data_IF_680723404244
#
_entry.id   IF_680723404244
#
_cell.length_a   1.000
_cell.length_b   1.000
_cell.length_c   1.000
_cell.angle_alpha   90.00
_cell.angle_beta   90.00
_cell.angle_gamma   90.00
#
_symmetry.space_group_name_H-M   'P 1'
#
loop_
_entity.id
_entity.type
_entity.pdbx_description
1 polymer ?
#
# COMPACT_ATOMS: atom_id res chain seq x y z
N UNK A 1 5.32 -13.40 -5.19
CA UNK A 1 6.60 -14.10 -4.91
C UNK A 1 7.30 -15.05 -5.56
N UNK A 2 6.91 -16.11 -6.20
CA UNK A 2 7.47 -17.06 -6.97
C UNK A 2 7.44 -16.58 -8.26
N UNK A 3 7.16 -15.41 -9.20
CA UNK A 3 7.77 -14.70 -10.41
C UNK A 3 8.60 -14.49 -10.11
N UNK A 4 9.29 -13.40 -9.13
CA UNK A 4 10.44 -12.70 -8.65
C UNK A 4 11.64 -13.74 -8.67
N UNK A 5 11.32 -15.17 -7.87
CA UNK A 5 11.95 -15.98 -7.36
C UNK A 5 12.48 -16.50 -8.34
N UNK A 6 11.07 -16.90 -9.54
CA UNK A 6 12.19 -17.38 -11.14
C UNK A 6 12.87 -16.52 -11.93
N UNK A 7 12.39 -15.07 -11.57
CA UNK A 7 13.04 -14.21 -12.43
C UNK A 7 14.61 -14.03 -12.31
N UNK A 8 14.65 -13.94 -10.85
CA UNK A 8 16.29 -13.78 -9.91
C UNK A 8 17.19 -15.26 -9.83
N UNK A 9 16.25 -16.27 -9.79
CA UNK A 9 16.89 -17.81 -9.15
C UNK A 9 16.33 -18.86 -9.88
N UNK A 10 16.00 -19.32 -11.55
CA UNK A 10 15.02 -20.07 -12.16
C UNK A 10 15.19 -21.45 -10.85
N UNK A 11 16.60 -21.95 -11.15
CA UNK A 11 17.16 -23.14 -10.59
C UNK A 11 16.51 -23.40 -8.83
N UNK A 12 16.08 -22.51 -8.49
CA UNK A 12 15.28 -22.55 -6.81
C UNK A 12 13.95 -23.56 -6.80
N UNK A 13 13.84 -24.41 -5.74
CA UNK A 13 12.67 -25.27 -5.70
C UNK A 13 11.90 -24.53 -4.53
N UNK A 14 10.88 -23.97 -5.08
CA UNK A 14 9.80 -23.24 -4.19
C UNK A 14 8.87 -24.12 -3.50
N UNK A 15 8.89 -24.13 -1.79
CA UNK A 15 8.12 -25.10 -1.13
C UNK A 15 6.91 -23.94 -0.81
N UNK A 16 5.81 -24.31 -0.87
CA UNK A 16 4.40 -23.46 -0.57
C UNK A 16 3.34 -24.81 0.32
N UNK A 17 4.09 -24.54 1.66
CA UNK A 17 3.03 -25.98 2.33
C UNK A 17 1.50 -25.47 2.11
N UNK A 18 0.77 -24.10 2.02
CA UNK A 18 -0.78 -24.19 1.55
C UNK A 18 -1.24 -25.54 0.17
N UNK A 19 -0.36 -25.45 -0.38
CA UNK A 19 -0.77 -26.25 -1.36
C UNK A 19 -0.91 -28.10 -1.35
N UNK A 20 0.15 -28.43 0.00
CA UNK A 20 0.25 -29.73 0.38
C UNK A 20 -0.50 -30.29 1.70
N UNK A 21 -1.02 -28.83 2.20
CA UNK A 21 -1.52 -29.08 3.91
C UNK A 21 -2.90 -29.69 3.80
N UNK A 22 -3.24 -30.03 4.61
CA UNK A 22 -4.77 -30.46 5.05
C UNK A 22 -5.17 -29.01 5.22
N UNK A 23 -4.93 -28.37 5.98
CA UNK A 23 -5.03 -27.06 6.72
C UNK A 23 -5.92 -25.98 5.63
N UNK A 24 -6.94 -26.03 5.77
CA UNK A 24 -8.07 -25.29 4.95
C UNK A 24 -8.66 -23.57 5.20
N UNK A 25 -8.37 -23.90 6.55
CA UNK A 25 -9.03 -21.92 7.47
C UNK A 25 -7.98 -21.66 7.94
N UNK A 26 -8.02 -20.55 8.55
CA UNK A 26 -7.77 -19.42 9.77
C UNK A 26 -7.83 -20.32 10.75
N UNK A 27 -8.71 -20.18 10.86
CA UNK A 27 -8.76 -21.56 12.56
C UNK A 27 -8.27 -22.92 12.58
N UNK A 28 -8.18 -23.60 11.81
CA UNK A 28 -7.30 -24.80 11.43
C UNK A 28 -6.02 -24.17 11.69
N UNK A 29 -5.79 -23.70 11.25
CA UNK A 29 -4.00 -22.46 11.38
C UNK A 29 -3.62 -22.48 12.97
N UNK A 30 -4.29 -21.84 13.89
CA UNK A 30 -4.50 -21.10 14.71
C UNK A 30 -4.50 -22.28 15.85
N UNK A 31 -5.69 -23.43 15.24
CA UNK A 31 -5.26 -25.02 16.16
C UNK A 31 -4.17 -25.75 15.98
N UNK A 32 -3.79 -25.24 14.68
CA UNK A 32 -2.01 -26.41 14.30
C UNK A 32 -1.49 -25.33 15.00
N UNK A 33 -1.34 -24.49 15.57
CA UNK A 33 -0.49 -23.41 15.69
C UNK A 33 -0.33 -23.68 17.37
N UNK A 34 -1.45 -23.67 18.23
CA UNK A 34 -1.56 -24.09 19.51
C UNK A 34 -0.91 -25.58 20.12
N UNK A 35 -1.43 -26.46 19.03
CA UNK A 35 -0.96 -27.71 19.37
C UNK A 35 0.56 -28.41 19.20
N UNK A 36 1.00 -26.73 18.68
CA UNK A 36 2.68 -26.99 18.29
C UNK A 36 3.30 -26.05 19.25
N UNK A 37 2.74 -25.60 20.22
CA UNK A 37 3.29 -24.25 20.90
C UNK A 37 3.60 -23.28 19.78
N UNK A 38 3.79 -23.14 19.14
CA UNK A 38 3.92 -22.12 18.16
C UNK A 38 3.45 -20.83 18.81
N UNK A 39 4.28 -19.62 18.81
CA UNK A 39 3.73 -18.30 19.42
C UNK A 39 3.46 -17.46 18.76
N UNK A 40 1.91 -17.38 19.11
CA UNK A 40 1.36 -16.59 18.39
C UNK A 40 0.71 -15.29 18.99
N UNK A 41 0.93 -14.33 18.39
CA UNK A 41 0.09 -12.98 18.83
C UNK A 41 -1.26 -12.78 18.03
N UNK A 42 -1.91 -13.43 18.83
CA UNK A 42 -3.75 -13.60 17.74
C UNK A 42 -4.31 -13.16 19.22
N UNK A 43 -5.16 -12.23 18.73
CA UNK A 43 -6.26 -12.18 19.38
C UNK A 43 -7.94 -12.62 18.68
N UNK A 44 -8.44 -13.20 18.61
CA UNK A 44 -9.26 -13.94 17.91
C UNK A 44 -10.77 -13.13 17.82
N UNK A 45 -10.84 -11.71 18.25
CA UNK A 45 -11.71 -10.67 18.11
C UNK A 45 -11.37 -9.18 17.18
N UNK A 46 -10.18 -9.49 16.80
CA UNK A 46 -9.47 -8.56 16.19
C UNK A 46 -8.31 -9.07 15.09
N UNK A 47 -8.78 -10.59 14.85
CA UNK A 47 -7.96 -10.69 13.70
C UNK A 47 -7.71 -10.54 12.31
N UNK A 48 -8.13 -9.78 11.74
CA UNK A 48 -7.69 -9.36 10.33
C UNK A 48 -6.61 -9.88 10.19
N UNK A 49 -6.44 -9.92 8.70
CA UNK A 49 -5.23 -10.04 7.45
C UNK A 49 -5.06 -8.34 7.77
N UNK A 50 -3.35 -8.59 8.44
CA UNK A 50 -3.20 -7.23 8.04
C UNK A 50 -1.64 -7.75 7.11
N UNK A 51 -1.58 -7.14 5.86
CA UNK A 51 0.08 -6.49 5.39
C UNK A 51 0.50 -5.51 5.43
N UNK A 52 1.68 -5.36 6.26
CA UNK A 52 2.16 -3.89 6.57
C UNK A 52 4.11 -3.94 6.14
N UNK A 53 3.66 -3.00 5.15
CA UNK A 53 4.87 -2.59 4.43
C UNK A 53 5.35 -0.99 4.92
N UNK A 54 6.91 -0.12 4.77
CA UNK A 54 7.07 1.06 4.75
C UNK A 54 5.29 1.84 4.52
N UNK A 55 4.96 1.87 2.93
CA UNK A 55 4.42 2.34 2.20
C UNK A 55 2.91 2.46 3.16
N UNK A 56 2.17 0.56 3.38
CA UNK A 56 1.09 0.96 4.06
C UNK A 56 0.69 -0.16 4.63
N UNK A 57 -0.15 -0.15 5.60
CA UNK A 57 -1.09 -0.84 5.90
C UNK A 57 -2.48 -1.70 5.28
N UNK A 58 -2.52 -3.30 5.26
CA UNK A 58 -3.55 -3.31 4.87
C UNK A 58 -4.59 -4.39 6.09
N UNK A 59 -6.13 -4.54 6.04
CA UNK A 59 -6.87 -5.21 6.86
C UNK A 59 -7.60 -5.25 5.67
N UNK A 60 -7.54 -6.84 5.78
CA UNK A 60 -8.87 -7.58 5.20
C UNK A 60 -9.44 -9.00 5.91
N UNK A 61 -10.57 -9.46 5.51
CA UNK A 61 -10.78 -10.65 6.54
C UNK A 61 -12.06 -10.27 7.83
N UNK A 62 -12.49 -11.27 8.50
CA UNK A 62 -13.46 -10.88 9.52
C UNK A 62 -14.75 -10.63 8.74
N UNK A 63 -15.10 -9.47 9.69
CA UNK A 63 -16.71 -8.63 9.14
C UNK A 63 -16.50 -8.06 7.48
N UNK A 64 -15.22 -7.95 7.18
CA UNK A 64 -14.96 -7.19 5.93
C UNK A 64 -15.40 -8.30 4.54
N UNK A 65 -14.82 -9.68 5.42
CA UNK A 65 -15.26 -10.61 4.39
C UNK A 65 -16.80 -10.52 3.35
N UNK A 66 -17.40 -10.12 4.63
CA UNK A 66 -19.07 -9.77 3.83
C UNK A 66 -18.38 -8.58 3.19
N UNK A 67 -18.71 -7.53 1.98
CA UNK A 67 -18.50 -6.49 1.28
C UNK A 67 -19.59 -5.52 1.33
N UNK A 68 -20.91 -5.93 1.99
CA UNK A 68 -21.60 -4.92 2.62
C UNK A 68 -21.35 -4.61 3.95
N UNK A 69 -20.75 -4.86 4.41
CA UNK A 69 -20.39 -4.34 5.81
C UNK A 69 -19.40 -3.47 5.82
N UNK A 70 -19.82 -2.54 7.09
CA UNK A 70 -18.70 -1.24 7.24
C UNK A 70 -17.98 -1.35 8.08
N UNK A 71 -16.50 -0.41 7.69
CA UNK A 71 -15.52 -0.91 8.45
C UNK A 71 -15.32 -0.24 9.65
N UNK A 72 -15.13 -1.29 10.73
CA UNK A 72 -14.96 -0.07 11.95
C UNK A 72 -13.50 -0.17 12.78
N UNK A 73 -13.68 1.59 12.05
CA UNK A 73 -12.46 2.23 12.52
C UNK A 73 -12.42 2.74 14.03
N UNK A 74 -13.48 2.67 14.55
CA UNK A 74 -13.22 3.00 15.98
C UNK A 74 -12.51 1.67 17.33
N UNK A 75 -12.78 0.59 15.93
CA UNK A 75 -12.80 -1.07 17.09
C UNK A 75 -11.66 -0.78 17.60
N UNK A 76 -10.74 -0.90 18.56
CA UNK A 76 -9.85 -0.83 19.25
C UNK A 76 -8.74 -1.97 18.62
N UNK A 77 -7.31 -1.16 18.16
CA UNK A 77 -6.65 -2.37 17.22
C UNK A 77 -6.65 -2.58 15.63
N UNK A 78 -8.04 -2.22 15.26
CA UNK A 78 -8.58 -1.93 13.66
C UNK A 78 -7.17 -0.96 12.75
N UNK A 79 -7.30 0.35 13.55
CA UNK A 79 -6.18 1.23 12.70
C UNK A 79 -4.78 1.14 13.77
N UNK A 80 -3.37 1.27 12.58
CA UNK A 80 -2.74 1.35 13.22
C UNK A 80 -1.46 2.43 12.73
N UNK A 81 -1.80 2.70 11.96
CA UNK A 81 -0.66 3.89 11.51
C UNK A 81 -1.76 5.78 11.53
N UNK A 82 -2.83 5.08 11.95
CA UNK A 82 -3.47 6.25 12.53
C UNK A 82 -4.90 6.26 12.84
N UNK A 83 -5.50 7.45 13.14
CA UNK A 83 -6.94 7.75 13.40
C UNK A 83 -8.00 8.19 12.31
N UNK A 84 -9.28 7.39 13.15
CA UNK A 84 -10.23 7.90 11.76
C UNK A 84 -10.22 9.40 11.24
N UNK A 85 -11.02 9.84 10.09
CA UNK A 85 -11.02 11.19 10.14
C UNK A 85 -12.34 11.84 11.39
N UNK A 86 -13.02 11.32 12.16
CA UNK A 86 -13.60 12.18 12.68
C UNK A 86 -13.04 12.75 14.65
N UNK A 87 -11.92 11.53 14.42
CA UNK A 87 -10.78 11.68 15.74
C UNK A 87 -9.69 12.45 15.49
N UNK A 88 -9.46 12.90 14.14
CA UNK A 88 -8.32 13.94 14.13
C UNK A 88 -8.59 15.17 14.30
N UNK A 89 -7.67 15.92 14.48
CA UNK A 89 -7.54 17.49 15.04
C UNK A 89 -8.56 18.01 14.02
N UNK A 90 -9.16 19.24 14.58
CA UNK A 90 -9.76 20.29 13.94
C UNK A 90 -9.66 21.25 13.23
N UNK A 91 -7.52 21.25 13.81
CA UNK A 91 -7.28 22.32 12.88
C UNK A 91 -6.00 21.42 12.10
N UNK A 92 -5.87 22.29 11.07
CA UNK A 92 -4.93 21.98 9.91
C UNK A 92 -3.61 21.92 10.02
N UNK A 93 -2.65 20.70 9.65
CA UNK A 93 -1.59 20.81 9.82
C UNK A 93 -0.92 20.90 8.33
N UNK A 94 0.07 21.67 8.54
CA UNK A 94 0.43 22.08 7.08
C UNK A 94 2.26 21.28 6.69
N UNK A 95 2.68 20.86 5.82
CA UNK A 95 3.35 19.99 5.38
C UNK A 95 3.66 20.71 4.28
N UNK A 96 5.18 21.22 3.98
CA UNK A 96 6.13 21.63 2.89
C UNK A 96 7.05 20.73 2.29
N UNK A 97 6.58 20.03 1.07
CA UNK A 97 7.77 19.47 0.24
C UNK A 97 8.31 19.96 -0.51
N UNK A 98 9.90 19.07 -0.92
CA UNK A 98 10.46 19.85 -2.04
C UNK A 98 10.55 18.84 -2.54
N UNK A 99 10.82 18.67 -4.23
CA UNK A 99 10.67 17.99 -5.00
C UNK A 99 12.07 17.93 -6.47
N UNK A 100 12.66 17.24 -6.16
CA UNK A 100 13.54 17.60 -7.59
C UNK A 100 13.57 15.96 -8.70
N UNK A 101 13.11 16.87 -9.49
CA UNK A 101 12.45 15.69 -10.90
C UNK A 101 11.77 14.60 -10.30
N UNK A 102 10.63 14.67 -10.01
CA UNK A 102 9.81 13.86 -8.89
C UNK A 102 9.83 13.55 -7.55
N UNK A 103 11.22 13.67 -7.67
CA UNK A 103 11.84 12.81 -6.51
C UNK A 103 11.54 13.71 -4.95
N UNK A 104 11.21 13.56 -3.94
CA UNK A 104 11.01 14.16 -2.81
C UNK A 104 12.04 14.26 -2.00
N UNK A 105 12.34 15.40 -1.92
CA UNK A 105 14.16 15.26 -1.23
C UNK A 105 14.25 16.53 0.29
N UNK A 106 13.18 16.95 0.87
CA UNK A 106 12.91 17.81 1.64
C UNK A 106 11.47 17.72 2.15
N UNK A 107 11.25 17.75 3.77
CA UNK A 107 9.80 18.23 4.36
C UNK A 107 10.54 19.32 5.26
N UNK A 108 9.84 20.24 5.11
CA UNK A 108 9.33 20.99 6.09
C UNK A 108 11.02 22.16 6.00
N UNK A 109 11.55 22.02 4.80
CA UNK A 109 12.90 22.74 4.73
C UNK A 109 14.10 21.63 5.21
N UNK A 110 13.71 20.46 5.51
CA UNK A 110 15.28 19.69 6.07
C UNK A 110 14.88 18.60 5.24
N UNK A 111 16.43 18.10 4.32
CA UNK A 111 16.32 17.34 3.66
C UNK A 111 16.35 16.01 4.72
N UNK A 112 16.10 15.05 4.21
CA UNK A 112 15.44 13.51 4.77
C UNK A 112 15.98 12.53 3.93
N UNK A 113 16.21 11.23 4.42
CA UNK A 113 16.34 10.19 3.49
C UNK A 113 14.95 9.73 3.36
N UNK A 114 14.76 8.94 2.14
CA UNK A 114 13.36 8.58 1.97
C UNK A 114 12.89 7.57 3.02
N UNK A 115 13.49 6.94 3.86
CA UNK A 115 12.96 6.09 5.09
C UNK A 115 12.40 6.84 6.18
N UNK A 116 13.55 8.13 6.62
CA UNK A 116 13.12 8.75 7.59
C UNK A 116 12.04 9.84 6.72
N UNK A 117 11.83 9.94 5.61
CA UNK A 117 10.77 11.24 4.99
C UNK A 117 9.01 10.21 5.28
N UNK A 118 9.37 8.59 4.85
CA UNK A 118 8.48 7.91 5.11
C UNK A 118 7.53 8.16 6.57
N UNK A 119 8.99 7.58 7.42
CA UNK A 119 7.94 7.47 8.71
C UNK A 119 7.58 8.64 9.71
N UNK A 120 8.05 9.68 9.02
CA UNK A 120 7.82 11.00 9.50
C UNK A 120 6.01 11.77 8.72
N UNK A 121 6.08 11.03 7.58
CA UNK A 121 5.48 11.53 6.98
C UNK A 121 3.85 10.38 7.22
N UNK A 122 4.38 9.16 7.54
CA UNK A 122 3.20 8.38 8.27
C UNK A 122 2.78 8.72 9.38
N UNK A 123 3.63 9.15 10.34
CA UNK A 123 3.13 9.69 12.03
C UNK A 123 2.48 11.22 11.61
N UNK A 124 2.85 12.24 10.38
CA UNK A 124 2.05 13.20 10.61
C UNK A 124 0.32 13.00 9.89
N UNK A 125 0.63 12.48 8.65
CA UNK A 125 -0.67 11.95 8.08
C UNK A 125 -1.33 10.64 8.36
N UNK A 126 -1.14 9.97 9.75
CA UNK A 126 -1.88 8.88 10.48
C UNK A 126 -2.48 9.86 11.86
N UNK A 127 -1.80 10.74 12.52
CA UNK A 127 -2.07 11.83 13.60
C UNK A 127 -2.95 12.80 12.85
N UNK A 128 -3.41 12.91 11.68
CA UNK A 128 -4.43 13.77 10.83
C UNK A 128 -5.92 12.99 10.59
N UNK A 129 -5.88 12.22 10.29
CA UNK A 129 -6.53 11.02 9.95
C UNK A 129 -6.33 10.73 8.24
N UNK A 130 -5.49 10.96 7.97
CA UNK A 130 -5.28 11.14 6.30
C UNK A 130 -4.76 9.57 5.84
N UNK A 131 -5.32 9.14 4.44
CA UNK A 131 -4.73 7.93 3.90
C UNK A 131 -5.42 6.90 3.94
N UNK A 132 -6.56 7.05 4.91
CA UNK A 132 -7.29 5.89 4.98
C UNK A 132 -8.31 5.62 3.29
N UNK A 133 -8.28 4.38 2.92
CA UNK A 133 -8.82 4.02 2.19
C UNK A 133 -9.78 2.55 2.02
N UNK A 134 -11.46 2.82 1.98
CA UNK A 134 -12.14 1.58 1.99
C UNK A 134 -12.58 1.47 0.76
N UNK A 135 -12.14 0.01 0.06
CA UNK A 135 -12.47 -0.57 -1.08
C UNK A 135 -13.17 -1.89 -1.14
N UNK A 136 -13.91 -1.86 -2.21
CA UNK A 136 -13.96 -3.33 -2.96
C UNK A 136 -13.59 -3.76 -3.85
N UNK A 137 -12.08 -4.36 -4.15
CA UNK A 137 -11.29 -4.77 -5.16
C UNK A 137 -11.90 -6.08 -6.12
N UNK A 138 -11.13 -5.89 -6.80
CA UNK A 138 -11.49 -6.83 -7.93
C UNK A 138 -10.25 -8.06 -7.88
N UNK A 139 -9.64 -8.78 -7.33
CA UNK A 139 -9.49 -10.10 -7.24
C UNK A 139 -8.77 -10.65 -8.93
N UNK A 140 -8.10 -11.16 -9.04
CA UNK A 140 -7.77 -11.95 -10.66
C UNK A 140 -8.58 -13.08 -10.98
N UNK A 141 -9.16 -13.35 -9.96
CA UNK A 141 -9.11 -14.80 -10.08
C UNK A 141 -11.15 -14.16 -9.83
N UNK A 142 -11.55 -13.17 -10.14
CA UNK A 142 -13.00 -12.75 -10.27
C UNK A 142 -13.29 -12.51 -8.98
N UNK A 143 -13.20 -12.98 -7.85
CA UNK A 143 -13.89 -12.47 -6.77
C UNK A 143 -13.81 -11.05 -6.74
N UNK A 144 -14.64 -10.92 -5.44
CA UNK A 144 -14.52 -9.38 -4.77
C UNK A 144 -14.15 -9.12 -3.79
N UNK A 145 -13.54 -8.59 -2.91
CA UNK A 145 -12.85 -8.40 -1.54
C UNK A 145 -12.87 -7.33 -1.10
N UNK A 146 -13.48 -6.55 -0.07
CA UNK A 146 -13.08 -5.18 0.55
C UNK A 146 -11.59 -5.49 1.83
N UNK A 147 -11.04 -4.51 1.40
CA UNK A 147 -9.66 -4.64 2.02
C UNK A 147 -10.09 -2.97 2.99
N UNK A 148 -9.63 -2.46 3.66
CA UNK A 148 -9.21 -0.99 3.87
C UNK A 148 -8.09 -0.94 4.37
N UNK A 149 -7.31 0.21 3.82
CA UNK A 149 -5.82 0.78 3.49
C UNK A 149 -5.48 1.99 4.45
N UNK A 150 -4.30 1.93 5.37
CA UNK A 150 -3.84 2.64 5.52
C UNK A 150 -2.88 3.26 5.32
N UNK A 151 -2.59 4.67 4.38
CA UNK A 151 -1.37 4.69 3.47
C UNK A 151 -0.90 6.28 3.97
N UNK A 152 -0.93 6.63 4.71
CA UNK A 152 -0.90 8.19 5.66
C UNK A 152 0.85 9.19 4.99
N UNK A 153 1.29 8.53 4.72
CA UNK A 153 2.81 9.35 3.94
C UNK A 153 2.60 9.32 2.54
N UNK A 154 2.30 7.70 2.13
CA UNK A 154 2.41 7.91 0.64
C UNK A 154 1.32 8.55 0.05
N UNK A 155 -0.28 8.41 0.82
CA UNK A 155 -0.98 9.79 0.25
C UNK A 155 -0.61 11.15 0.11
N UNK A 156 -0.24 11.85 1.34
CA UNK A 156 0.67 12.77 1.24
C UNK A 156 1.30 13.10 0.12
N UNK A 157 2.47 12.27 -0.32
CA UNK A 157 3.53 12.37 -1.65
C UNK A 157 2.81 12.55 -2.64
N UNK A 158 1.57 11.49 -2.83
CA UNK A 158 0.91 11.37 -4.07
C UNK A 158 0.07 12.44 -4.47
N UNK A 159 -0.57 12.55 -3.41
CA UNK A 159 -0.96 14.35 -3.56
C UNK A 159 -0.67 15.47 -3.79
N UNK A 160 0.76 15.67 -3.44
CA UNK A 160 1.89 16.66 -3.47
C UNK A 160 2.49 16.57 -4.80
N UNK A 161 2.84 15.31 -5.25
CA UNK A 161 3.43 15.36 -6.59
C UNK A 161 2.25 15.69 -7.75
N UNK A 162 1.14 15.23 -7.52
CA UNK A 162 0.22 15.13 -8.36
C UNK A 162 -0.07 16.71 -8.59
N UNK A 163 -0.26 17.79 -7.35
CA UNK A 163 -0.33 19.19 -7.61
C UNK A 163 0.49 19.51 -8.38
N UNK A 164 2.22 19.12 -8.19
CA UNK A 164 3.32 19.56 -8.84
C UNK A 164 3.06 19.66 -10.37
N UNK A 165 2.74 18.28 -10.52
CA UNK A 165 2.61 17.72 -12.50
C UNK A 165 1.31 19.09 -12.77
N UNK A 166 0.77 19.21 -12.19
CA UNK A 166 -0.48 20.02 -12.42
C UNK A 166 0.04 21.58 -13.44
N UNK A 167 1.15 22.16 -12.56
CA UNK A 167 1.68 22.92 -13.16
C UNK A 167 3.15 22.92 -13.79
N UNK A 168 3.77 21.45 -14.27
CA UNK A 168 4.91 21.42 -14.51
C UNK A 168 4.79 20.05 -15.66
N UNK A 169 3.39 19.84 -16.06
CA UNK A 169 3.38 18.66 -17.23
C UNK A 169 2.41 19.46 -18.13
N UNK A 170 2.44 19.19 -19.13
CA UNK A 170 1.49 19.72 -20.65
C UNK A 170 -0.20 18.53 -20.46
N UNK A 171 -0.89 19.39 -20.95
CA UNK A 171 -2.26 18.61 -21.01
C UNK A 171 -2.07 16.93 -21.56
N UNK A 172 -1.60 16.46 -22.76
CA UNK A 172 -1.08 15.54 -23.32
C UNK A 172 -0.69 14.54 -22.38
N UNK A 173 0.62 15.10 -21.93
CA UNK A 173 1.58 14.10 -21.11
C UNK A 173 0.91 13.89 -19.58
N UNK A 174 0.50 14.62 -19.17
CA UNK A 174 -0.66 14.22 -18.17
C UNK A 174 -1.78 12.91 -18.05
N UNK A 175 -2.43 13.36 -19.00
CA UNK A 175 -3.28 12.40 -19.86
C UNK A 175 -2.51 11.15 -20.06
N UNK A 176 -1.34 11.04 -20.81
CA UNK A 176 -0.59 10.00 -21.29
C UNK A 176 -0.42 9.01 -19.69
N UNK A 177 0.08 9.96 -18.98
CA UNK A 177 0.93 8.97 -17.63
C UNK A 177 -0.39 8.33 -16.89
N UNK A 178 -1.90 9.40 -16.62
CA UNK A 178 -2.75 9.03 -16.24
C UNK A 178 -3.39 7.22 -16.60
N UNK A 179 -3.44 7.22 -18.46
CA UNK A 179 -3.71 6.28 -18.67
C UNK A 179 -2.90 4.96 -18.29
N UNK A 180 -1.89 5.12 -18.38
CA UNK A 180 -0.87 4.62 -18.75
C UNK A 180 -0.62 4.00 -16.71
N UNK A 181 -0.82 4.39 -16.19
CA UNK A 181 -0.83 4.59 -14.89
C UNK A 181 -1.54 3.43 -14.33
N UNK A 182 -2.80 2.77 -15.25
CA UNK A 182 -3.24 1.77 -14.86
C UNK A 182 -2.41 0.30 -15.66
N UNK A 183 -2.02 0.84 -16.72
CA UNK A 183 -1.35 -0.11 -17.20
C UNK A 183 -0.43 -0.73 -16.33
N UNK A 184 0.48 0.09 -15.27
CA UNK A 184 1.50 0.01 -14.49
C UNK A 184 0.82 -0.87 -13.52
N UNK A 185 -0.22 -0.71 -12.90
CA UNK A 185 -0.43 -1.14 -12.18
C UNK A 185 -1.07 -2.52 -11.74
N UNK A 186 -1.56 -2.89 -13.36
CA UNK A 186 -1.85 -4.54 -13.37
C UNK A 186 -0.48 -5.19 -13.42
N UNK A 187 0.67 -4.73 -13.83
CA UNK A 187 1.82 -5.11 -14.19
C UNK A 187 2.29 -5.68 -12.61
N UNK A 188 2.14 -4.46 -11.73
CA UNK A 188 2.79 -4.72 -10.10
C UNK A 188 1.49 -5.48 -9.35
N UNK A 189 0.17 -5.28 -9.78
CA UNK A 189 -0.18 -6.62 -9.07
C UNK A 189 -0.52 -7.98 -9.79
N UNK A 190 -0.21 -8.15 -11.02
CA UNK A 190 -0.20 -9.83 -11.22
C UNK A 190 1.71 -9.88 -11.00
N UNK A 191 2.48 -9.27 -10.27
CA UNK A 191 3.35 -9.85 -9.89
C UNK A 191 4.72 -9.79 -11.33
N UNK A 192 4.43 -8.86 -12.32
CA UNK A 192 4.76 -8.76 -13.40
C UNK A 192 6.13 -8.01 -13.55
N UNK A 193 6.59 -7.38 -12.43
CA UNK A 193 8.06 -6.21 -12.19
C UNK A 193 8.88 -6.44 -13.32
N UNK A 194 9.24 -7.68 -13.39
CA UNK A 194 10.67 -7.65 -14.28
C UNK A 194 10.02 -7.50 -15.55
N UNK A 195 9.25 -7.21 -16.14
CA UNK A 195 8.60 -7.47 -17.75
C UNK A 195 9.62 -5.79 -18.31
N UNK A 196 9.83 -6.43 -19.78
CA UNK A 196 10.12 -5.27 -20.23
C UNK A 196 9.16 -3.92 -20.70
N UNK A 197 7.68 -4.44 -20.47
CA UNK A 197 6.68 -3.23 -20.39
C UNK A 197 6.69 -2.55 -19.15
N UNK A 198 7.14 -2.94 -18.24
CA UNK A 198 7.32 -2.35 -17.19
C UNK A 198 8.08 -1.66 -16.79
N UNK A 199 9.91 -1.53 -17.57
CA UNK A 199 10.92 -0.87 -17.42
C UNK A 199 10.83 0.21 -18.73
N UNK A 200 9.77 -0.02 -19.54
CA UNK A 200 9.69 0.98 -20.66
C UNK A 200 8.63 1.74 -20.37
N UNK A 201 7.77 1.59 -19.17
CA UNK A 201 6.44 2.82 -18.53
C UNK A 201 7.57 3.75 -17.54
N UNK A 202 8.02 2.78 -17.00
CA UNK A 202 9.60 3.49 -15.82
C UNK A 202 10.39 4.48 -16.56
N UNK A 203 10.91 4.61 -17.60
CA UNK A 203 11.58 5.07 -18.38
C UNK A 203 10.53 6.41 -19.43
N UNK A 204 9.01 6.12 -19.25
CA UNK A 204 8.28 6.72 -19.54
C UNK A 204 8.10 8.02 -18.83
N UNK A 205 7.86 7.35 -17.83
CA UNK A 205 7.39 8.46 -16.35
C UNK A 205 8.67 9.21 -16.15
N UNK A 206 9.79 8.32 -15.71
CA UNK A 206 11.23 9.52 -15.19
C UNK A 206 11.03 10.58 -16.29
N UNK A 207 11.24 10.47 -17.55
CA UNK A 207 11.70 11.20 -18.85
C UNK A 207 10.23 12.18 -18.33
N UNK A 208 9.62 12.08 -17.77
CA UNK A 208 8.26 13.19 -17.65
C UNK A 208 9.05 14.19 -16.30
N UNK A 209 9.30 12.94 -15.29
CA UNK A 209 9.39 13.76 -14.06
C UNK A 209 10.57 15.02 -14.00
N UNK A 210 11.46 14.45 -14.60
CA UNK A 210 12.57 15.57 -14.90
C UNK A 210 12.17 17.16 -15.26
N UNK A 211 10.75 17.40 -14.88
CA UNK A 211 10.15 18.91 -15.08
C UNK A 211 9.51 18.99 -13.93
N UNK A 212 9.35 18.23 -13.17
CA UNK A 212 8.82 17.77 -11.46
C UNK A 212 9.67 18.31 -10.42
N UNK A 213 10.07 20.04 -10.68
CA UNK A 213 10.82 20.57 -9.67
C UNK A 213 10.28 21.59 -8.94
#
# INVERSE_FOLDING_TARGET
FELAIKAFAPGIKIIAPWREWDIKSREEEIEYAEAHNVPLKINRETNYSKDKNLWHLSHEGLDLEDTGNEPQYEKPGFLEMGVSPEMAPDKPTYVTLHFEKGVPTMVDGKAMAPIEMMEYLNKVGGENGVGLCDLVENRLVGMKSRGVYETPGGTILYHALNYLETITLDKYAAHKKAELAITYADLVYNGQWFTPLREALDAFVDKLEERCT
#
